data_IF_625620283910
#
_entry.id   IF_625620283910
#
_cell.length_a   1.000
_cell.length_b   1.000
_cell.length_c   1.000
_cell.angle_alpha   90.00
_cell.angle_beta   90.00
_cell.angle_gamma   90.00
#
_symmetry.space_group_name_H-M   'P 1'
#
loop_
_entity.id
_entity.type
_entity.pdbx_description
1 polymer ?
#
# COMPACT_ATOMS: atom_id res chain seq x y z
N UNK A 1 3.48 0.98 -29.96
CA UNK A 1 4.37 2.90 -29.82
C UNK A 1 4.71 2.25 -28.30
N UNK A 2 5.82 1.99 -28.04
CA UNK A 2 6.84 1.97 -27.09
C UNK A 2 6.54 3.62 -26.16
N UNK A 3 5.69 3.11 -24.59
CA UNK A 3 5.85 4.15 -23.72
C UNK A 3 6.81 3.92 -23.33
N UNK A 4 7.58 5.04 -23.31
CA UNK A 4 9.01 5.53 -22.71
C UNK A 4 8.52 5.15 -21.55
N UNK A 5 9.78 4.27 -20.74
CA UNK A 5 9.23 3.87 -19.19
C UNK A 5 9.41 5.13 -18.37
N UNK A 6 8.72 5.52 -17.56
CA UNK A 6 8.35 6.58 -16.80
C UNK A 6 9.32 6.01 -15.57
N UNK A 7 9.92 7.00 -15.08
CA UNK A 7 11.07 6.51 -13.67
C UNK A 7 10.45 7.86 -12.83
N UNK A 8 9.26 7.50 -11.89
CA UNK A 8 9.29 7.94 -10.57
C UNK A 8 10.59 8.68 -9.93
N UNK A 9 11.66 7.79 -9.74
CA UNK A 9 12.49 7.97 -8.57
C UNK A 9 13.67 9.05 -8.82
N UNK A 10 14.22 9.29 -7.43
CA UNK A 10 14.83 10.12 -7.23
C UNK A 10 16.20 9.03 -6.32
N UNK A 11 17.41 9.42 -6.59
CA UNK A 11 18.68 8.81 -6.37
C UNK A 11 18.31 8.74 -5.24
N UNK A 12 18.34 7.59 -4.09
CA UNK A 12 18.17 7.80 -2.28
C UNK A 12 20.04 8.40 -1.71
N UNK A 13 20.58 8.42 -2.74
CA UNK A 13 22.28 8.86 -1.99
C UNK A 13 22.48 10.44 -1.90
N UNK A 14 21.97 10.58 -3.67
CA UNK A 14 22.08 12.30 -3.97
C UNK A 14 21.14 12.95 -3.76
N UNK A 15 20.08 12.67 -3.82
CA UNK A 15 18.56 13.11 -4.26
C UNK A 15 17.83 13.69 -5.58
N UNK A 16 19.16 13.15 -6.73
CA UNK A 16 19.47 13.88 -7.66
C UNK A 16 17.84 12.69 -8.71
N UNK A 17 17.39 13.09 -9.84
CA UNK A 17 16.38 12.14 -10.65
C UNK A 17 17.17 11.35 -11.09
N UNK A 18 16.76 10.13 -11.26
CA UNK A 18 17.26 8.90 -12.07
C UNK A 18 16.17 8.65 -13.03
N UNK A 19 17.34 8.90 -14.25
CA UNK A 19 16.98 7.96 -15.55
C UNK A 19 17.46 6.63 -16.31
N UNK A 20 16.55 6.09 -17.05
CA UNK A 20 16.99 4.41 -17.62
C UNK A 20 15.72 3.81 -16.96
N UNK A 21 15.74 2.28 -18.02
CA UNK A 21 14.76 1.44 -18.01
C UNK A 21 15.20 0.03 -16.96
N UNK A 22 16.74 -0.26 -17.79
CA UNK A 22 16.78 -1.39 -16.68
C UNK A 22 18.00 -1.07 -15.35
N UNK A 23 19.19 -0.21 -15.87
CA UNK A 23 20.08 0.05 -14.28
C UNK A 23 19.58 1.97 -14.78
N UNK A 24 18.93 2.36 -13.34
CA UNK A 24 18.55 3.98 -13.12
C UNK A 24 19.99 4.33 -12.90
N UNK A 25 20.21 5.42 -13.70
CA UNK A 25 21.36 5.85 -13.21
C UNK A 25 21.25 7.84 -12.75
N UNK A 26 21.77 8.72 -11.74
CA UNK A 26 21.82 9.59 -11.62
C UNK A 26 23.29 10.71 -12.27
N UNK A 27 23.06 11.94 -12.15
CA UNK A 27 24.19 12.54 -12.49
C UNK A 27 25.44 12.64 -12.44
N UNK A 28 25.44 12.06 -10.57
CA UNK A 28 26.85 11.63 -9.86
C UNK A 28 27.26 10.49 -9.99
N UNK A 29 26.30 9.72 -10.75
CA UNK A 29 27.28 8.27 -11.37
C UNK A 29 26.73 6.72 -10.45
N UNK A 30 25.68 7.53 -9.45
CA UNK A 30 25.09 6.38 -9.01
C UNK A 30 24.25 5.39 -9.44
N UNK A 31 24.31 3.84 -9.69
CA UNK A 31 23.70 3.51 -10.73
C UNK A 31 22.68 2.42 -9.29
N UNK A 32 21.59 1.83 -9.83
CA UNK A 32 20.86 1.01 -9.44
C UNK A 32 20.39 -0.21 -10.28
N UNK A 33 20.63 -1.29 -10.31
CA UNK A 33 20.14 -2.58 -11.40
C UNK A 33 18.71 -3.14 -10.88
N UNK A 34 17.74 -2.45 -12.15
CA UNK A 34 16.28 -3.84 -11.95
C UNK A 34 16.81 -5.31 -11.49
N UNK A 35 16.28 -6.08 -10.16
CA UNK A 35 16.05 -7.23 -10.26
C UNK A 35 15.26 -7.40 -11.39
N UNK A 36 15.59 -8.69 -11.81
CA UNK A 36 14.74 -10.00 -12.91
C UNK A 36 13.07 -9.63 -12.52
N UNK A 37 12.74 -10.19 -10.95
CA UNK A 37 12.08 -9.92 -10.99
C UNK A 37 10.82 -8.60 -11.24
N UNK A 38 11.95 -6.91 -11.73
CA UNK A 38 11.10 -6.09 -12.61
C UNK A 38 11.02 -5.12 -11.18
N UNK A 39 11.99 -5.08 -10.41
CA UNK A 39 11.85 -3.39 -9.20
C UNK A 39 12.99 -3.48 -9.26
N UNK A 40 13.45 -2.29 -8.53
CA UNK A 40 14.59 -1.32 -7.60
C UNK A 40 14.66 -1.34 -6.29
N UNK A 41 16.09 -1.83 -5.87
CA UNK A 41 16.58 -1.76 -4.53
C UNK A 41 16.89 -0.02 -4.14
N UNK A 42 16.11 0.93 -3.48
CA UNK A 42 16.22 1.83 -3.06
C UNK A 42 16.41 2.49 -1.96
N UNK A 43 16.63 1.26 -1.60
CA UNK A 43 16.97 1.73 0.18
C UNK A 43 18.33 1.69 0.64
N UNK A 44 18.61 2.84 0.79
CA UNK A 44 20.22 2.55 1.65
C UNK A 44 20.78 2.02 2.93
N UNK A 45 21.88 1.36 3.06
CA UNK A 45 21.94 0.39 4.25
C UNK A 45 21.73 0.99 5.29
N UNK A 46 22.48 2.41 4.99
CA UNK A 46 22.84 3.06 5.88
C UNK A 46 20.91 3.60 7.28
N UNK A 47 20.39 3.61 5.95
CA UNK A 47 18.63 3.64 6.88
C UNK A 47 17.95 2.62 7.17
N UNK A 48 18.45 1.52 7.29
CA UNK A 48 18.26 0.16 8.14
C UNK A 48 18.54 -0.02 9.24
N UNK A 49 17.68 -0.01 10.35
CA UNK A 49 17.85 -0.53 11.87
C UNK A 49 18.24 -1.89 11.73
N UNK A 50 17.86 -2.59 10.72
CA UNK A 50 17.57 -3.95 10.76
C UNK A 50 18.06 -4.74 9.39
N UNK A 51 18.43 -6.27 9.42
CA UNK A 51 18.55 -6.28 7.68
C UNK A 51 17.91 -6.93 6.99
N UNK A 52 16.86 -6.81 7.69
CA UNK A 52 15.24 -7.33 7.39
C UNK A 52 14.17 -6.41 7.71
N UNK A 53 13.95 -5.24 7.17
CA UNK A 53 12.94 -4.04 7.77
C UNK A 53 11.97 -4.74 7.36
N UNK A 54 10.87 -4.34 7.61
CA UNK A 54 9.23 -4.65 7.18
C UNK A 54 8.78 -6.01 7.35
N UNK A 55 7.54 -6.66 6.64
CA UNK A 55 7.54 -8.52 6.97
C UNK A 55 8.16 -8.86 6.64
N UNK A 56 8.29 -10.24 7.00
CA UNK A 56 9.00 -11.53 6.61
C UNK A 56 8.54 -12.12 5.42
N UNK A 57 9.26 -12.97 4.99
CA UNK A 57 8.83 -13.71 3.89
C UNK A 57 7.52 -14.75 4.24
N UNK A 58 7.34 -14.82 5.40
CA UNK A 58 6.39 -15.56 5.83
C UNK A 58 5.43 -14.96 6.13
N UNK A 59 5.25 -13.86 6.67
CA UNK A 59 4.11 -12.76 6.82
C UNK A 59 3.65 -12.54 5.34
N UNK A 60 4.43 -12.49 4.19
CA UNK A 60 4.20 -11.69 2.97
C UNK A 60 3.10 -12.77 2.42
N UNK A 61 3.74 -14.25 2.63
CA UNK A 61 3.20 -15.17 1.75
C UNK A 61 1.16 -15.40 2.54
N UNK A 62 1.85 -15.39 3.61
CA UNK A 62 0.00 -15.79 4.31
C UNK A 62 -0.85 -14.48 4.08
N UNK A 63 -0.24 -12.83 4.38
CA UNK A 63 -0.90 -12.42 3.57
C UNK A 63 -1.47 -12.24 2.03
N UNK A 64 -0.39 -12.91 1.12
CA UNK A 64 -1.10 -13.05 -0.38
C UNK A 64 -1.58 -13.95 -0.22
N UNK A 65 -1.71 -15.37 0.02
CA UNK A 65 -2.54 -16.54 0.39
C UNK A 65 -3.84 -16.04 0.38
N UNK A 66 -3.91 -15.44 1.90
CA UNK A 66 -5.32 -14.41 2.34
C UNK A 66 -6.30 -13.89 0.99
N UNK A 67 -5.07 -13.08 0.59
CA UNK A 67 -5.80 -11.72 -0.19
C UNK A 67 -6.66 -12.24 -1.51
N UNK A 68 -5.55 -13.21 -2.27
CA UNK A 68 -5.42 -13.87 -3.51
C UNK A 68 -6.75 -14.65 -3.15
N UNK A 69 -7.08 -15.23 -1.86
CA UNK A 69 -8.74 -16.03 -1.63
C UNK A 69 -10.36 -14.78 -1.77
N UNK A 70 -9.92 -13.56 -1.87
CA UNK A 70 -10.66 -12.95 -2.20
C UNK A 70 -11.48 -11.96 -0.76
N UNK A 71 -11.19 -12.37 -0.01
CA UNK A 71 -11.84 -11.78 1.46
C UNK A 71 -11.79 -10.52 1.17
N UNK A 72 -11.06 -9.83 0.47
CA UNK A 72 -10.93 -7.94 0.76
C UNK A 72 -11.40 -7.54 -0.88
N UNK A 73 -12.05 -8.71 -1.20
CA UNK A 73 -12.89 -8.15 -2.71
C UNK A 73 -13.44 -6.81 -2.71
N UNK A 74 -14.20 -6.57 -1.64
CA UNK A 74 -15.33 -5.38 -1.39
C UNK A 74 -14.18 -4.21 -1.26
N UNK A 75 -12.55 -4.08 -0.19
CA UNK A 75 -11.84 -3.23 -0.28
C UNK A 75 -11.05 -3.00 -1.41
N UNK A 76 -10.60 -3.81 -2.85
CA UNK A 76 -10.36 -3.81 -3.35
C UNK A 76 -10.79 -3.16 -4.67
N UNK A 77 -12.14 -3.47 -4.85
CA UNK A 77 -13.48 -2.69 -5.38
C UNK A 77 -13.58 -1.25 -5.03
N UNK A 78 -13.96 -0.84 -4.28
CA UNK A 78 -13.79 -0.02 -3.55
C UNK A 78 -12.89 1.29 -3.73
N UNK A 79 -11.78 0.92 -3.16
CA UNK A 79 -10.57 1.34 -3.97
C UNK A 79 -10.01 2.38 -5.16
N UNK A 80 -10.48 1.18 -6.16
CA UNK A 80 -10.16 1.75 -7.76
C UNK A 80 -10.69 2.81 -7.65
N UNK A 81 -12.57 2.29 -7.16
CA UNK A 81 -13.77 3.48 -7.78
C UNK A 81 -13.03 5.02 -7.31
N UNK A 82 -12.81 4.72 -5.91
CA UNK A 82 -12.04 6.02 -5.28
C UNK A 82 -10.68 6.73 -6.29
N UNK A 83 -10.54 5.64 -6.41
CA UNK A 83 -8.78 6.35 -7.44
C UNK A 83 -9.32 6.68 -9.04
N UNK A 84 -10.32 5.91 -9.43
CA UNK A 84 -11.34 6.75 -10.64
C UNK A 84 -11.76 8.28 -10.04
N UNK A 85 -12.71 8.55 -9.40
CA UNK A 85 -13.38 9.24 -8.49
C UNK A 85 -12.15 10.08 -8.51
N UNK A 86 -11.38 10.27 -7.67
CA UNK A 86 -10.87 11.27 -6.99
C UNK A 86 -9.25 11.56 -7.91
N UNK A 87 -8.76 10.64 -9.09
CA UNK A 87 -7.40 10.61 -9.71
C UNK A 87 -7.44 11.51 -10.43
N UNK A 88 -7.27 12.93 -10.67
CA UNK A 88 -6.90 13.97 -11.67
C UNK A 88 -5.74 14.03 -11.78
N UNK A 89 -5.71 13.49 -13.17
CA UNK A 89 -4.12 13.69 -13.78
C UNK A 89 -4.00 15.66 -14.06
N UNK A 90 -2.34 15.76 -13.97
CA UNK A 90 -1.96 17.19 -13.98
C UNK A 90 -2.06 17.78 -15.35
N UNK A 91 -2.59 17.05 -16.69
CA UNK A 91 -2.69 17.67 -17.67
C UNK A 91 -4.04 16.88 -18.15
N UNK A 92 -4.67 17.05 -19.34
CA UNK A 92 -5.69 16.44 -20.08
C UNK A 92 -5.45 15.44 -20.94
N UNK A 93 -5.70 14.56 -20.79
CA UNK A 93 -4.89 13.26 -21.53
C UNK A 93 -3.64 12.51 -20.74
N UNK A 94 -3.90 13.02 -20.08
CA UNK A 94 -2.26 12.40 -19.36
C UNK A 94 -2.77 11.29 -18.66
N UNK A 95 -1.60 10.13 -18.14
CA UNK A 95 -1.52 9.03 -17.67
C UNK A 95 -2.13 9.86 -16.07
N UNK A 96 -2.69 9.37 -15.24
CA UNK A 96 -2.69 9.23 -14.19
C UNK A 96 -1.57 9.10 -13.20
N UNK A 97 -1.07 9.36 -12.66
CA UNK A 97 0.32 9.48 -11.63
C UNK A 97 0.37 8.65 -10.62
N UNK A 98 -0.05 7.53 -10.42
CA UNK A 98 -0.62 6.87 -8.65
C UNK A 98 0.95 6.84 -8.38
N UNK A 99 1.16 6.95 -7.13
CA UNK A 99 2.15 6.44 -5.98
C UNK A 99 1.37 5.60 -4.92
N UNK A 100 1.18 4.44 -5.06
CA UNK A 100 1.33 3.42 -3.15
C UNK A 100 2.33 3.09 -2.54
N UNK A 101 2.11 4.45 -1.36
CA UNK A 101 3.09 4.12 -0.37
C UNK A 101 2.78 3.10 0.66
N UNK A 102 3.77 2.23 0.51
CA UNK A 102 3.19 0.94 0.80
C UNK A 102 2.48 -0.05 0.42
N UNK A 103 3.11 -0.59 -0.75
CA UNK A 103 2.40 -1.16 -1.69
C UNK A 103 2.07 -2.73 -0.99
N UNK A 104 3.30 -3.31 -0.37
CA UNK A 104 3.03 -4.69 0.24
C UNK A 104 3.71 -5.40 -1.20
N UNK A 105 2.34 -6.57 -1.66
CA UNK A 105 2.59 -7.74 -2.52
C UNK A 105 1.52 -6.67 -3.95
N UNK A 106 0.99 -5.76 -3.88
CA UNK A 106 0.91 -5.33 -4.76
C UNK A 106 -0.72 -5.72 -5.32
N UNK A 107 -1.33 -6.18 -4.32
CA UNK A 107 -2.85 -6.81 -4.68
C UNK A 107 -4.13 -5.77 -4.83
N UNK A 108 -3.79 -4.54 -4.40
CA UNK A 108 -4.66 -3.48 -4.37
C UNK A 108 -4.46 -3.15 -5.71
N UNK A 109 -2.80 -2.44 -6.15
CA UNK A 109 -2.51 -2.14 -7.34
C UNK A 109 -3.16 -2.74 -8.39
N UNK A 110 -3.08 -4.09 -8.44
CA UNK A 110 -3.98 -4.53 -9.51
C UNK A 110 -5.10 -4.70 -9.82
N UNK A 111 -6.12 -4.43 -8.71
CA UNK A 111 -7.13 -4.20 -8.38
C UNK A 111 -7.58 -3.00 -9.41
N UNK A 112 -6.53 -1.98 -8.82
CA UNK A 112 -7.10 -0.15 -9.28
C UNK A 112 -6.96 -0.53 -10.80
N UNK A 113 -5.24 -1.21 -11.36
CA UNK A 113 -5.20 -1.37 -13.03
C UNK A 113 -5.75 -1.98 -13.16
N UNK A 114 -6.50 -2.97 -13.00
CA UNK A 114 -8.00 -3.62 -13.69
C UNK A 114 -9.12 -2.81 -14.31
N UNK A 115 -9.45 -1.86 -13.33
CA UNK A 115 -10.39 -0.66 -12.96
C UNK A 115 -10.52 0.34 -14.26
N UNK A 116 -8.57 1.02 -14.37
CA UNK A 116 -8.34 1.69 -14.44
C UNK A 116 -8.36 1.31 -16.39
N UNK A 117 -8.34 0.39 -16.53
CA UNK A 117 -8.20 -0.42 -17.81
C UNK A 117 -9.17 -0.42 -18.58
N UNK A 118 -10.44 -0.86 -17.57
CA UNK A 118 -11.82 -1.35 -18.06
C UNK A 118 -12.58 0.35 -17.63
N UNK A 119 -12.25 1.42 -17.14
CA UNK A 119 -12.59 2.49 -17.98
C UNK A 119 -11.51 2.97 -19.10
N UNK A 120 -10.73 2.39 -20.07
CA UNK A 120 -9.74 2.94 -20.68
C UNK A 120 -8.92 4.45 -20.04
N UNK A 121 -8.97 4.26 -18.59
CA UNK A 121 -8.35 5.70 -18.71
C UNK A 121 -6.75 5.61 -18.48
N UNK A 122 -6.06 5.94 -18.85
CA UNK A 122 -4.42 5.68 -18.56
C UNK A 122 -3.73 6.05 -17.05
N UNK A 123 -3.16 5.06 -16.56
CA UNK A 123 -2.23 5.13 -15.31
C UNK A 123 -0.81 4.56 -15.77
N UNK A 124 0.05 5.70 -14.71
CA UNK A 124 1.42 5.26 -14.57
C UNK A 124 1.08 4.68 -12.84
N UNK A 125 1.29 3.94 -12.45
CA UNK A 125 1.51 3.67 -11.11
C UNK A 125 2.66 3.29 -10.97
N UNK A 126 3.47 4.02 -9.61
CA UNK A 126 4.44 3.74 -9.02
C UNK A 126 3.96 3.09 -7.39
N UNK A 127 5.03 2.11 -6.96
CA UNK A 127 4.31 1.11 -5.47
C UNK A 127 5.93 1.42 -5.31
N UNK A 128 5.98 1.60 -3.60
CA UNK A 128 6.90 1.34 -2.89
C UNK A 128 6.81 0.33 -1.79
N UNK A 129 8.04 -0.13 -1.48
CA UNK A 129 7.55 -0.98 0.18
C UNK A 129 8.60 -1.37 0.78
N UNK A 130 9.16 -1.22 2.23
CA UNK A 130 10.18 -1.13 2.89
C UNK A 130 10.40 -2.89 2.86
N UNK A 131 9.81 -4.23 2.51
CA UNK A 131 9.54 -5.23 2.63
C UNK A 131 10.22 -5.99 1.51
N UNK A 132 11.25 -6.02 1.17
CA UNK A 132 12.26 -6.49 -0.29
C UNK A 132 11.09 -7.78 -0.77
N UNK A 133 10.87 -8.69 -0.28
CA UNK A 133 9.64 -9.44 -0.34
C UNK A 133 8.46 -9.33 -1.04
N UNK A 134 7.68 -8.35 -0.34
CA UNK A 134 6.29 -8.11 -0.79
C UNK A 134 6.78 -7.35 -2.23
N UNK A 135 7.74 -6.14 -2.40
CA UNK A 135 7.82 -5.45 -3.39
C UNK A 135 7.87 -6.75 -4.58
N UNK A 136 9.31 -7.74 -4.46
CA UNK A 136 9.41 -8.83 -5.34
C UNK A 136 8.14 -8.86 -5.74
N UNK A 137 7.05 -9.68 -5.04
CA UNK A 137 5.59 -9.89 -5.47
C UNK A 137 4.90 -9.27 -6.42
N UNK A 138 5.18 -8.03 -5.87
CA UNK A 138 4.71 -6.56 -6.54
C UNK A 138 4.57 -6.49 -8.27
N UNK A 139 6.17 -6.66 -8.20
CA UNK A 139 6.77 -5.93 -9.33
C UNK A 139 6.80 -7.42 -10.55
N UNK A 140 6.75 -8.80 -10.14
CA UNK A 140 6.52 -10.33 -10.99
C UNK A 140 4.84 -10.03 -10.66
N UNK A 141 3.80 -9.38 -10.14
CA UNK A 141 2.38 -9.79 -10.68
C UNK A 141 1.93 -8.22 -11.24
N UNK A 142 2.52 -7.04 -11.21
CA UNK A 142 2.27 -6.26 -12.42
C UNK A 142 3.08 -5.35 -13.18
N UNK A 143 3.41 -6.07 -14.18
CA UNK A 143 4.97 -5.81 -14.79
C UNK A 143 4.72 -3.99 -15.30
N UNK A 144 3.73 -3.83 -15.42
CA UNK A 144 3.11 -2.15 -16.10
C UNK A 144 3.70 -1.17 -15.32
N UNK A 145 3.87 -1.85 -13.97
CA UNK A 145 3.81 -0.69 -12.81
C UNK A 145 5.41 -0.77 -12.52
N UNK A 146 5.99 0.39 -11.58
CA UNK A 146 7.43 0.62 -11.08
C UNK A 146 7.43 0.34 -9.85
N UNK A 147 8.11 -0.76 -9.45
CA UNK A 147 8.39 -0.93 -7.45
C UNK A 147 9.15 -0.65 -7.59
N UNK A 148 9.94 0.03 -6.07
CA UNK A 148 11.00 -0.04 -5.64
C UNK A 148 10.78 -0.40 -3.61
N UNK A 149 12.19 -0.99 -3.35
CA UNK A 149 12.22 -0.97 -2.36
C UNK A 149 12.70 0.25 -1.23
N UNK A 150 11.87 0.62 -0.99
CA UNK A 150 12.48 1.71 -0.13
C UNK A 150 11.17 2.41 1.28
N UNK A 151 12.11 3.45 2.06
CA UNK A 151 11.13 3.60 3.28
C UNK A 151 10.45 5.29 2.74
N UNK A 152 8.92 4.70 3.33
CA UNK A 152 8.23 5.96 3.74
C UNK A 152 8.79 7.16 4.06
N UNK A 153 9.26 7.20 5.06
CA UNK A 153 9.82 8.08 6.00
C UNK A 153 11.21 8.85 4.82
N UNK A 154 11.94 8.36 3.64
CA UNK A 154 12.81 8.40 2.59
C UNK A 154 12.27 7.89 1.00
N UNK A 155 11.35 8.70 0.92
CA UNK A 155 10.72 8.33 -0.64
C UNK A 155 11.75 8.22 -1.55
N UNK A 156 12.14 7.42 -2.06
CA UNK A 156 12.90 7.91 -3.46
C UNK A 156 12.41 8.44 -4.44
N UNK A 157 11.30 9.31 -4.77
CA UNK A 157 10.45 9.54 -5.62
C UNK A 157 10.38 11.01 -5.76
N UNK A 158 10.35 12.07 -6.64
CA UNK A 158 10.18 12.97 -7.49
C UNK A 158 9.63 14.25 -6.80
N UNK A 159 9.89 15.49 -6.18
CA UNK A 159 8.93 16.41 -5.90
C UNK A 159 7.58 16.21 -6.47
N UNK A 160 6.48 16.25 -6.15
CA UNK A 160 5.53 16.55 -6.96
C UNK A 160 5.14 15.52 -7.99
N UNK A 161 5.77 14.89 -8.16
CA UNK A 161 5.40 13.82 -8.76
C UNK A 161 4.15 13.14 -9.27
N UNK A 162 3.43 12.30 -7.79
CA UNK A 162 2.24 12.30 -7.50
C UNK A 162 1.07 13.28 -7.63
N UNK A 163 0.02 12.51 -8.52
CA UNK A 163 -1.87 13.21 -8.73
C UNK A 163 -3.01 12.61 -7.83
N UNK A 164 -1.84 11.58 -7.12
CA UNK A 164 -2.70 10.38 -5.99
C UNK A 164 -1.55 9.87 -5.79
N UNK A 165 -2.07 9.82 -4.32
CA UNK A 165 -1.06 9.05 -3.40
C UNK A 165 -2.00 8.22 -2.59
N UNK A 166 -1.71 7.15 -2.43
CA UNK A 166 -2.32 5.90 -1.84
C UNK A 166 -1.46 5.31 -0.36
N UNK A 167 -2.07 5.40 0.67
CA UNK A 167 -1.68 5.01 2.08
C UNK A 167 -2.38 3.90 2.99
N UNK A 168 -2.18 2.53 2.51
CA UNK A 168 -3.34 1.62 2.96
C UNK A 168 -2.70 0.95 3.97
N UNK A 169 -2.79 0.89 5.51
CA UNK A 169 -2.32 0.20 6.71
C UNK A 169 -0.94 -0.20 6.61
N UNK A 170 -0.33 1.71 5.93
CA UNK A 170 1.39 1.40 6.26
C UNK A 170 1.38 2.74 6.71
N UNK A 171 2.46 3.18 7.34
CA UNK A 171 3.30 4.06 8.28
C UNK A 171 2.41 5.42 7.58
N UNK A 172 2.30 6.60 7.98
CA UNK A 172 1.83 8.09 7.81
C UNK A 172 3.12 8.94 8.13
N UNK A 173 3.76 8.91 6.82
CA UNK A 173 4.93 9.98 6.46
C UNK A 173 4.31 11.42 5.96
N UNK A 174 3.61 12.06 6.50
CA UNK A 174 2.82 13.50 6.38
C UNK A 174 4.09 14.37 5.87
N UNK A 175 5.31 14.48 5.96
CA UNK A 175 6.60 15.55 5.33
C UNK A 175 6.91 14.96 3.51
N UNK A 176 6.79 13.52 3.53
CA UNK A 176 7.03 13.17 2.51
C UNK A 176 5.83 13.11 1.69
N UNK A 177 4.61 12.84 1.90
CA UNK A 177 3.85 12.42 1.25
C UNK A 177 3.28 14.15 0.63
N UNK A 178 3.42 14.80 1.74
CA UNK A 178 3.28 16.39 0.95
C UNK A 178 4.42 16.78 -0.05
N UNK A 179 5.50 16.03 0.28
CA UNK A 179 6.74 16.42 -0.81
C UNK A 179 6.17 15.59 -2.33
N UNK A 180 5.85 14.75 -2.51
CA UNK A 180 5.80 13.76 -3.33
C UNK A 180 4.49 14.18 -4.28
N UNK A 181 3.47 14.72 -3.50
CA UNK A 181 2.33 14.79 -4.02
C UNK A 181 2.35 16.19 -4.70
N UNK A 182 1.68 16.59 -6.12
CA UNK A 182 1.76 17.84 -6.54
C UNK A 182 0.68 18.91 -6.25
N UNK A 183 1.16 20.45 -6.15
CA UNK A 183 0.09 20.93 -5.37
C UNK A 183 -1.46 20.37 -6.30
N UNK A 184 -2.16 20.69 -5.43
CA UNK A 184 -3.24 20.00 -5.63
C UNK A 184 -3.98 18.58 -5.94
N UNK A 185 -2.45 17.79 -5.37
CA UNK A 185 -3.10 16.38 -5.91
C UNK A 185 -3.48 16.01 -4.21
N UNK A 186 -4.11 14.80 -4.70
CA UNK A 186 -5.19 13.78 -3.21
C UNK A 186 -3.94 12.66 -2.61
N UNK A 187 -4.54 12.61 -1.57
CA UNK A 187 -4.44 11.22 -0.83
C UNK A 187 -5.65 10.46 -0.31
N UNK A 188 -5.55 9.05 -0.66
CA UNK A 188 -6.58 8.10 -0.24
C UNK A 188 -5.85 7.42 0.97
N UNK A 189 -6.05 7.62 1.98
CA UNK A 189 -5.81 7.07 3.48
C UNK A 189 -6.56 6.12 3.76
N UNK A 190 -6.14 4.76 4.05
CA UNK A 190 -6.93 3.96 4.45
C UNK A 190 -7.03 3.16 5.47
N UNK A 191 -7.82 3.54 6.70
CA UNK A 191 -8.02 3.10 8.22
C UNK A 191 -8.88 1.83 8.28
N UNK A 192 -8.79 0.78 9.20
CA UNK A 192 -9.82 0.09 9.63
C UNK A 192 -10.87 0.80 10.38
N UNK A 193 -12.35 0.01 10.05
CA UNK A 193 -13.37 0.69 10.60
C UNK A 193 -13.74 0.55 12.09
N UNK A 194 -14.18 0.86 12.62
CA UNK A 194 -14.48 0.68 14.24
C UNK A 194 -14.99 -0.84 14.75
N UNK A 195 -15.57 -1.58 13.29
CA UNK A 195 -15.75 -3.17 13.13
C UNK A 195 -15.24 -3.90 13.05
N UNK A 196 -14.30 -3.70 12.04
CA UNK A 196 -13.02 -4.46 11.23
C UNK A 196 -12.44 -5.64 12.44
N UNK A 197 -12.76 -6.97 11.77
CA UNK A 197 -12.48 -8.05 12.63
C UNK A 197 -12.72 -7.64 14.11
N UNK A 198 -14.12 -7.42 14.50
CA UNK A 198 -14.56 -7.99 16.07
C UNK A 198 -14.73 -8.77 16.18
N UNK A 199 -14.79 -9.54 15.74
CA UNK A 199 -15.30 -10.96 15.95
C UNK A 199 -13.88 -12.04 16.39
N UNK A 200 -12.89 -11.44 15.31
CA UNK A 200 -11.60 -11.49 15.71
C UNK A 200 -11.35 -11.74 17.04
N UNK A 201 -11.16 -10.06 17.30
CA UNK A 201 -11.14 -9.47 18.71
C UNK A 201 -11.46 -10.44 19.53
N UNK A 202 -13.10 -10.88 20.13
CA UNK A 202 -13.82 -11.19 20.76
C UNK A 202 -13.20 -13.14 21.03
N UNK A 203 -12.47 -13.49 20.46
CA UNK A 203 -12.03 -14.59 20.80
C UNK A 203 -10.48 -14.24 20.86
N UNK A 204 -9.70 -13.53 20.53
CA UNK A 204 -8.40 -12.91 21.10
C UNK A 204 -8.60 -12.10 22.31
N UNK A 205 -9.47 -11.69 22.75
CA UNK A 205 -9.14 -10.84 24.14
C UNK A 205 -10.66 -11.02 25.25
N UNK A 206 -10.48 -11.18 26.07
CA UNK A 206 -11.56 -11.63 27.38
C UNK A 206 -12.45 -10.30 27.07
N UNK A 207 -11.86 -8.76 26.89
CA UNK A 207 -12.43 -7.71 27.13
C UNK A 207 -12.32 -7.00 25.17
N UNK A 208 -13.32 -7.15 24.33
CA UNK A 208 -13.37 -7.00 22.73
C UNK A 208 -13.55 -5.62 22.57
N UNK A 209 -12.68 -5.01 21.83
CA UNK A 209 -13.15 -3.40 21.98
C UNK A 209 -13.10 -3.03 20.22
N UNK A 210 -14.01 -2.10 20.16
CA UNK A 210 -13.75 -1.59 18.89
C UNK A 210 -12.66 -0.58 18.33
N UNK A 211 -12.00 -0.92 17.12
CA UNK A 211 -11.38 0.28 16.54
C UNK A 211 -12.15 1.81 16.96
N UNK A 212 -10.79 2.64 17.54
CA UNK A 212 -11.36 3.88 17.73
C UNK A 212 -11.67 4.54 16.31
N UNK A 213 -12.42 5.20 16.32
CA UNK A 213 -12.70 6.22 15.21
C UNK A 213 -12.46 7.39 15.72
N UNK A 214 -11.17 8.11 14.57
CA UNK A 214 -10.76 9.49 15.26
C UNK A 214 -10.81 10.52 14.06
N UNK A 215 -11.10 11.74 13.98
CA UNK A 215 -10.67 12.88 13.27
C UNK A 215 -9.44 13.51 13.68
N UNK A 216 -8.42 12.87 12.77
CA UNK A 216 -7.24 13.25 12.98
C UNK A 216 -7.36 14.77 11.61
N UNK A 217 -6.91 15.80 12.46
CA UNK A 217 -5.92 17.32 11.75
C UNK A 217 -4.62 16.31 10.91
N UNK A 218 -4.55 16.15 9.52
CA UNK A 218 -3.48 16.02 9.07
C UNK A 218 -3.23 17.68 8.48
N UNK A 219 -2.00 18.15 9.16
CA UNK A 219 -1.57 19.69 8.96
C UNK A 219 -0.66 19.44 7.69
N UNK A 220 -1.03 20.59 6.80
CA UNK A 220 -0.61 20.51 5.21
C UNK A 220 -2.04 19.83 4.43
N UNK A 221 -2.72 19.26 4.62
CA UNK A 221 -3.87 18.45 4.05
C UNK A 221 -4.94 19.52 4.51
N UNK A 222 -6.14 19.24 3.29
CA UNK A 222 -7.53 19.48 3.49
C UNK A 222 -8.41 18.15 3.28
N UNK A 223 -9.35 17.66 4.31
CA UNK A 223 -10.18 16.74 3.95
C UNK A 223 -10.78 16.91 3.04
N UNK A 224 -11.12 16.41 2.10
CA UNK A 224 -12.20 16.61 0.99
C UNK A 224 -13.78 15.02 1.17
N UNK A 225 -13.23 14.57 1.09
CA UNK A 225 -14.18 13.12 1.40
C UNK A 225 -13.91 11.83 2.00
N UNK A 226 -14.99 11.15 2.38
CA UNK A 226 -15.03 9.93 3.12
C UNK A 226 -15.78 9.01 2.46
N UNK A 227 -15.16 7.86 2.26
CA UNK A 227 -15.96 6.62 1.97
C UNK A 227 -16.16 5.67 3.03
N UNK A 228 -16.92 4.51 3.21
CA UNK A 228 -16.93 3.39 3.87
C UNK A 228 -17.11 1.99 2.91
N UNK A 229 -16.09 1.02 3.06
CA UNK A 229 -16.56 -0.16 2.55
C UNK A 229 -16.82 -1.43 3.90
N UNK A 230 -17.70 -2.60 3.98
CA UNK A 230 -18.30 -3.36 4.84
C UNK A 230 -18.54 -4.30 4.43
N UNK A 231 -18.60 -4.67 4.83
CA UNK A 231 -19.08 -6.64 4.35
C UNK A 231 -18.69 -7.42 5.76
N UNK A 232 -18.97 -8.92 5.32
CA UNK A 232 -19.17 -9.94 6.05
C UNK A 232 -18.04 -10.88 5.38
N UNK A 233 -17.02 -11.87 5.93
CA UNK A 233 -16.24 -12.78 5.37
C UNK A 233 -16.62 -14.24 6.10
N UNK A 234 -16.60 -15.14 5.67
CA UNK A 234 -16.16 -16.70 6.58
C UNK A 234 -14.65 -16.90 5.88
N UNK A 235 -13.75 -16.84 7.24
CA UNK A 235 -12.46 -17.48 7.23
C UNK A 235 -12.42 -19.02 7.43
N UNK A 236 -12.32 -19.71 6.82
CA UNK A 236 -11.65 -21.10 7.41
C UNK A 236 -10.46 -21.49 8.03
N UNK A 237 -10.29 -22.31 8.68
CA UNK A 237 -8.88 -22.62 9.73
C UNK A 237 -7.40 -22.26 8.94
N UNK A 238 -7.74 -22.60 8.05
CA UNK A 238 -6.24 -22.69 6.81
C UNK A 238 -5.93 -21.30 6.40
N UNK A 239 -6.73 -19.86 6.40
CA UNK A 239 -6.74 -19.01 6.73
C UNK A 239 -6.50 -18.08 7.59
N UNK A 240 -6.89 -18.69 9.02
CA UNK A 240 -7.38 -17.56 10.28
C UNK A 240 -5.84 -17.05 10.42
N UNK A 241 -4.86 -18.02 10.53
CA UNK A 241 -3.53 -17.52 10.74
C UNK A 241 -2.65 -16.28 10.11
N UNK A 242 -3.03 -16.66 8.60
CA UNK A 242 -3.17 -15.51 7.75
C UNK A 242 -3.38 -14.18 8.05
N UNK A 243 -4.69 -14.10 8.42
CA UNK A 243 -5.44 -12.76 8.61
C UNK A 243 -5.31 -12.48 9.56
N UNK A 244 -4.64 -13.08 10.85
CA UNK A 244 -4.30 -12.78 12.21
C UNK A 244 -2.68 -12.20 12.56
N UNK A 245 -2.32 -12.54 11.39
CA UNK A 245 -0.92 -12.03 11.00
C UNK A 245 -0.82 -10.62 10.30
N UNK A 246 -1.43 -10.79 9.56
CA UNK A 246 -1.70 -9.13 9.01
C UNK A 246 -2.66 -8.28 9.79
N UNK A 247 -2.53 -8.11 11.00
CA UNK A 247 -3.18 -7.19 11.75
C UNK A 247 -2.33 -6.67 12.87
N UNK A 248 -2.39 -6.18 13.49
CA UNK A 248 -1.34 -5.33 14.99
C UNK A 248 -1.62 -5.89 15.74
N UNK A 249 -3.03 -6.76 15.86
CA UNK A 249 -2.88 -7.72 17.07
C UNK A 249 -2.24 -8.90 17.19
N UNK A 250 -1.50 -9.51 16.19
CA UNK A 250 -0.20 -10.48 15.87
C UNK A 250 0.59 -10.63 16.99
N UNK A 251 1.07 -8.98 16.94
CA UNK A 251 2.17 -8.80 18.33
C UNK A 251 1.85 -8.65 19.64
N UNK A 252 0.62 -8.52 19.79
CA UNK A 252 0.27 -8.15 21.03
C UNK A 252 -0.39 -8.81 21.94
N UNK A 253 -1.33 -9.94 20.77
CA UNK A 253 -2.17 -10.78 21.37
C UNK A 253 -1.49 -12.21 22.18
N UNK A 254 -2.11 -12.15 23.68
CA UNK A 254 -1.36 -12.98 24.27
C UNK A 254 -1.38 -14.81 23.60
N UNK A 255 -0.51 -15.37 24.11
CA UNK A 255 -0.47 -16.46 23.67
C UNK A 255 -2.03 -17.64 23.97
N UNK A 256 -2.39 -17.56 24.52
CA UNK A 256 -3.90 -18.15 25.29
C UNK A 256 -5.01 -17.52 23.87
N UNK A 257 -4.95 -16.48 23.31
CA UNK A 257 -5.96 -15.85 22.41
C UNK A 257 -5.62 -16.46 21.12
N UNK A 258 -4.19 -16.38 20.89
CA UNK A 258 -4.15 -16.65 19.69
C UNK A 258 -3.97 -18.13 19.88
N UNK A 259 -4.04 -19.20 20.56
CA UNK A 259 -4.51 -20.22 20.31
C UNK A 259 -5.97 -20.91 20.70
N UNK A 260 -7.24 -19.98 21.34
CA UNK A 260 -8.17 -19.71 21.03
C UNK A 260 -8.17 -19.76 19.16
N UNK A 261 -7.90 -18.74 18.59
CA UNK A 261 -7.83 -18.32 17.30
C UNK A 261 -7.95 -19.76 16.64
N UNK A 262 -6.30 -20.29 16.47
CA UNK A 262 -5.95 -21.17 15.65
C UNK A 262 -7.14 -22.37 15.79
N UNK A 263 -7.60 -23.06 16.83
CA UNK A 263 -8.51 -24.21 17.25
C UNK A 263 -9.90 -24.08 16.14
N UNK A 264 -10.52 -22.41 16.10
CA UNK A 264 -11.43 -22.72 15.49
C UNK A 264 -11.55 -23.18 14.44
N UNK A 265 -13.02 -23.78 13.47
CA UNK A 265 -12.61 -24.46 12.71
C UNK A 265 -13.04 -23.58 11.00
N UNK A 266 -14.01 -22.31 11.66
CA UNK A 266 -13.91 -20.82 10.64
C UNK A 266 -14.05 -19.75 11.67
N UNK A 267 -14.12 -18.82 11.02
CA UNK A 267 -14.40 -17.60 11.70
C UNK A 267 -15.21 -16.45 11.03
N UNK A 268 -16.42 -16.29 11.35
CA UNK A 268 -17.49 -15.49 10.46
C UNK A 268 -16.69 -14.17 11.13
N UNK A 269 -16.65 -13.08 10.59
CA UNK A 269 -16.40 -11.62 10.95
C UNK A 269 -16.64 -10.64 10.10
N UNK A 270 -16.79 -9.26 10.65
CA UNK A 270 -16.97 -8.33 10.29
C UNK A 270 -15.81 -7.55 9.55
N UNK A 271 -15.50 -7.07 8.26
CA UNK A 271 -14.29 -6.17 7.60
C UNK A 271 -14.90 -4.58 7.13
N UNK A 272 -14.69 -3.77 8.03
CA UNK A 272 -15.04 -2.43 7.64
C UNK A 272 -13.66 -1.99 7.16
N UNK A 273 -13.71 -1.10 6.31
CA UNK A 273 -12.78 0.04 5.84
C UNK A 273 -13.26 1.13 6.06
N UNK A 274 -12.50 2.55 6.19
CA UNK A 274 -12.40 3.80 6.02
C UNK A 274 -11.83 4.11 4.90
N UNK A 275 -12.35 4.69 4.10
CA UNK A 275 -11.14 5.55 2.83
C UNK A 275 -11.61 7.23 3.18
N UNK A 276 -10.10 7.75 4.01
CA UNK A 276 -10.18 9.41 4.01
C UNK A 276 -9.68 9.84 2.65
N UNK A 277 -10.18 10.89 2.11
CA UNK A 277 -9.58 11.58 1.18
C UNK A 277 -9.24 12.60 1.52
N UNK A 278 -8.22 13.48 1.18
CA UNK A 278 -7.70 14.52 1.21
C UNK A 278 -6.93 15.31 -0.03
N UNK A 279 -6.85 16.58 0.54
CA UNK A 279 -6.07 17.41 -0.86
C UNK A 279 -4.77 17.93 -0.36
N UNK A 280 -4.01 17.98 -1.00
CA UNK A 280 -2.45 18.78 -0.24
C UNK A 280 -3.04 20.15 -0.81
N UNK A 281 -2.77 21.31 0.16
CA UNK A 281 -2.80 22.58 0.07
C UNK A 281 -1.97 23.32 -0.66
#
# INVERSE_FOLDING_TARGET
MGTAAFAPWCCPLCGAPLAGDVTLKCPSGHCFDRAKEGYWHLLPVQNTRTKAPGDSKEMVAARRAFLSAGYYGIFGQALGELCLEYGIPAAQEAPLRLLDAGCGEGWYDRCIARQFAAAARPLELAGFDIAKPAVRLAAKALPTARYAVASSFHQPVKTGWADLLLNCFSPFAREEFLRVLRPGGRMIYVVPGAEHLYQMKAVLYAEPYKNPVQEVAYEGFRPIGEREARGTITVPASQLEALFAMTPYYWKTPRDGAARLAALPELTTEIAFRFLVFEKR
#
